data_IF_755533459744
#
_entry.id   IF_755533459744
#
_cell.length_a   1.000
_cell.length_b   1.000
_cell.length_c   1.000
_cell.angle_alpha   90.00
_cell.angle_beta   90.00
_cell.angle_gamma   90.00
#
_symmetry.space_group_name_H-M   'P 1'
#
loop_
_entity.id
_entity.type
_entity.pdbx_description
1 polymer ?
#
# COMPACT_ATOMS: atom_id res chain seq x y z
N UNK A 1 -35.34 18.96 -0.19
CA UNK A 1 -34.55 17.78 -0.34
C UNK A 1 -33.71 17.91 0.50
N UNK A 2 -33.87 16.79 1.41
CA UNK A 2 -32.86 16.97 2.52
C UNK A 2 -31.66 16.58 1.96
N UNK A 3 -30.29 16.67 2.14
CA UNK A 3 -29.07 16.39 1.96
C UNK A 3 -28.55 15.23 1.77
N UNK A 4 -29.65 14.05 2.49
CA UNK A 4 -29.36 12.61 2.08
C UNK A 4 -30.39 12.21 0.89
N UNK A 5 -30.89 12.90 0.36
CA UNK A 5 -31.98 12.87 -1.03
C UNK A 5 -30.70 12.84 -2.14
N UNK A 6 -29.53 13.76 -1.97
CA UNK A 6 -29.20 14.43 -3.16
C UNK A 6 -27.88 12.78 -3.54
N UNK A 7 -28.38 12.76 -5.60
CA UNK A 7 -27.60 12.06 -5.95
C UNK A 7 -26.36 11.82 -5.73
N UNK A 8 -25.76 10.67 -5.70
CA UNK A 8 -24.29 10.20 -5.55
C UNK A 8 -23.82 10.39 -6.99
N UNK A 9 -24.20 10.24 -7.97
CA UNK A 9 -23.87 11.41 -9.43
C UNK A 9 -23.75 12.90 -9.19
N UNK A 10 -24.91 13.56 -8.24
CA UNK A 10 -24.50 15.11 -8.14
C UNK A 10 -23.55 15.44 -7.33
N UNK A 11 -22.60 14.66 -6.46
CA UNK A 11 -21.14 14.55 -5.48
C UNK A 11 -20.21 14.22 -6.52
N UNK A 12 -20.27 13.44 -7.39
CA UNK A 12 -19.20 12.77 -8.23
C UNK A 12 -19.14 14.11 -9.44
N UNK A 13 -20.30 14.74 -9.51
CA UNK A 13 -19.85 16.00 -10.81
C UNK A 13 -19.46 17.37 -9.69
N UNK A 14 -19.93 17.57 -8.56
CA UNK A 14 -19.22 18.35 -7.77
C UNK A 14 -17.77 18.16 -6.77
N UNK A 15 -17.35 17.29 -7.40
CA UNK A 15 -16.33 16.67 -6.63
C UNK A 15 -14.71 17.94 -7.23
N UNK A 16 -15.11 17.60 -8.43
CA UNK A 16 -13.96 18.25 -9.19
C UNK A 16 -13.37 20.11 -8.55
N UNK A 17 -15.30 20.51 -8.22
CA UNK A 17 -15.04 21.73 -7.62
C UNK A 17 -14.60 22.32 -6.26
N UNK A 18 -14.31 21.09 -5.49
CA UNK A 18 -13.78 20.85 -3.88
C UNK A 18 -12.82 22.14 -3.73
N UNK A 19 -11.86 22.06 -4.40
CA UNK A 19 -10.95 23.66 -4.21
C UNK A 19 -11.84 25.03 -4.46
N UNK A 20 -12.70 25.40 -5.17
CA UNK A 20 -13.58 26.56 -5.39
C UNK A 20 -14.75 26.71 -4.18
N UNK A 21 -15.05 25.42 -3.86
CA UNK A 21 -16.04 25.49 -2.78
C UNK A 21 -15.10 25.76 -1.36
N UNK A 22 -14.25 25.26 -1.09
CA UNK A 22 -13.44 25.01 0.08
C UNK A 22 -12.46 26.82 0.41
N UNK A 23 -12.62 27.79 -0.93
CA UNK A 23 -12.31 28.60 -1.13
C UNK A 23 -13.32 29.77 -0.49
N UNK A 24 -14.40 29.36 -0.99
CA UNK A 24 -15.57 30.49 -0.58
C UNK A 24 -16.10 30.03 0.75
N UNK A 25 -15.96 29.11 1.32
CA UNK A 25 -16.32 28.53 2.47
C UNK A 25 -15.52 28.53 3.95
N UNK A 26 -14.02 28.75 3.49
CA UNK A 26 -13.18 29.58 4.18
C UNK A 26 -13.01 31.06 4.54
N UNK A 27 -13.72 31.83 3.04
CA UNK A 27 -13.74 32.76 3.86
C UNK A 27 -15.07 33.41 4.45
N UNK A 28 -16.34 32.75 3.73
CA UNK A 28 -17.75 32.78 4.54
C UNK A 28 -17.56 32.44 6.28
N UNK A 29 -16.55 31.31 6.42
CA UNK A 29 -16.37 30.82 8.36
C UNK A 29 -14.90 30.75 8.40
N UNK A 30 -14.06 31.36 8.73
CA UNK A 30 -12.82 30.92 8.50
C UNK A 30 -12.03 30.43 9.89
N UNK A 31 -13.13 30.50 10.82
CA UNK A 31 -12.92 29.86 11.93
C UNK A 31 -12.99 28.03 11.90
N UNK A 32 -13.78 27.77 10.72
CA UNK A 32 -13.89 25.74 10.42
C UNK A 32 -13.28 25.39 9.47
N UNK A 33 -13.55 26.15 7.84
CA UNK A 33 -13.23 25.77 7.19
C UNK A 33 -11.53 26.68 6.20
N UNK A 34 -11.14 25.46 6.01
CA UNK A 34 -9.48 25.73 5.47
C UNK A 34 -9.69 25.90 3.84
N UNK A 35 -8.91 26.56 2.83
CA UNK A 35 -9.23 26.26 1.30
C UNK A 35 -8.15 25.20 1.13
N UNK A 36 -8.80 24.50 0.65
CA UNK A 36 -8.31 23.07 0.46
C UNK A 36 -7.15 22.77 -1.17
N UNK A 37 -6.27 23.15 -1.04
CA UNK A 37 -5.12 23.20 -2.47
C UNK A 37 -4.87 21.53 -2.78
N UNK A 38 -5.62 20.79 -1.69
CA UNK A 38 -4.50 19.38 -1.70
C UNK A 38 -5.54 18.41 -2.77
N UNK A 39 -6.52 18.34 -3.52
CA UNK A 39 -6.92 17.85 -4.69
C UNK A 39 -5.75 17.66 -5.36
N UNK A 40 -5.48 16.48 -6.09
CA UNK A 40 -4.28 15.85 -6.82
C UNK A 40 -2.65 15.97 -5.92
N UNK A 41 -3.00 16.25 -4.98
CA UNK A 41 -1.61 16.42 -3.84
C UNK A 41 -2.17 16.15 -2.74
N UNK A 42 -2.79 15.23 -2.36
CA UNK A 42 -3.23 14.87 -1.13
C UNK A 42 -2.25 14.30 -0.37
N UNK A 43 -1.07 13.22 -1.40
CA UNK A 43 -0.13 12.84 -0.60
C UNK A 43 0.79 13.59 -0.08
N UNK A 44 0.82 14.85 -0.21
CA UNK A 44 1.33 15.42 0.82
C UNK A 44 0.86 16.47 1.94
N UNK A 45 -0.38 15.63 2.09
CA UNK A 45 -1.35 16.36 3.13
C UNK A 45 -0.93 15.34 4.09
N UNK A 46 -0.88 14.04 3.62
CA UNK A 46 -0.58 12.73 4.32
C UNK A 46 0.55 12.64 4.90
N UNK A 47 1.84 13.26 4.15
CA UNK A 47 3.22 13.35 4.96
C UNK A 47 3.32 14.18 5.80
N UNK A 48 2.44 15.27 5.87
CA UNK A 48 2.41 16.47 6.77
C UNK A 48 1.61 15.63 7.87
N UNK A 49 0.78 15.23 7.80
CA UNK A 49 -0.53 14.51 9.00
C UNK A 49 0.55 13.44 9.79
N UNK A 50 1.43 12.40 9.01
CA UNK A 50 2.34 11.54 9.82
C UNK A 50 3.42 12.15 10.00
N UNK A 51 3.64 13.34 9.33
CA UNK A 51 5.11 14.16 10.37
C UNK A 51 4.75 14.83 11.62
N UNK A 52 3.44 15.38 11.70
CA UNK A 52 2.94 15.87 12.93
C UNK A 52 1.80 15.39 14.03
N UNK A 53 1.62 13.66 13.17
CA UNK A 53 0.78 13.18 14.00
C UNK A 53 -0.42 13.34 14.50
N UNK A 54 -0.83 13.99 13.29
CA UNK A 54 -2.46 14.40 13.09
C UNK A 54 -2.97 13.37 12.11
N UNK A 55 -4.89 12.90 13.13
CA UNK A 55 -5.04 11.42 12.58
C UNK A 55 -6.36 12.46 11.60
N UNK A 56 -5.85 11.98 10.16
CA UNK A 56 -6.83 12.20 8.83
C UNK A 56 -7.81 11.37 9.42
N UNK A 57 -9.41 12.06 8.61
CA UNK A 57 -10.35 11.00 8.85
C UNK A 57 -10.18 10.03 7.65
N UNK A 58 -11.23 8.74 8.14
CA UNK A 58 -10.76 7.63 7.14
C UNK A 58 -11.18 7.83 6.06
N UNK A 59 -10.46 6.89 5.17
CA UNK A 59 -10.42 7.41 3.92
C UNK A 59 -12.19 6.74 3.27
N UNK A 60 -12.96 7.31 2.52
CA UNK A 60 -14.50 6.57 2.03
C UNK A 60 -14.22 5.72 0.65
N UNK A 61 -14.87 4.95 0.14
CA UNK A 61 -15.01 3.90 -0.72
C UNK A 61 -15.25 4.94 -2.06
N UNK A 62 -14.29 4.70 -3.10
CA UNK A 62 -14.06 4.82 -4.48
C UNK A 62 -15.86 5.01 -4.76
N UNK A 63 -16.48 4.47 -4.80
CA UNK A 63 -18.10 4.75 -5.25
C UNK A 63 -18.64 5.77 -4.34
N UNK A 64 -18.61 5.82 -3.27
CA UNK A 64 -18.88 6.86 -2.33
C UNK A 64 -18.88 8.40 -2.50
N UNK A 65 -19.41 8.48 -3.33
CA UNK A 65 -18.96 10.22 -3.63
C UNK A 65 -19.08 11.28 -2.80
N UNK A 66 -20.27 11.19 -2.10
CA UNK A 66 -20.89 11.59 -0.63
C UNK A 66 -19.58 11.63 0.00
N UNK A 67 -19.36 10.29 0.44
CA UNK A 67 -18.38 10.50 1.77
C UNK A 67 -17.00 11.19 1.31
N UNK A 68 -16.65 10.94 -0.10
CA UNK A 68 -15.65 11.61 -0.65
C UNK A 68 -15.75 13.60 -0.58
N UNK A 69 -16.70 13.48 -0.83
CA UNK A 69 -16.86 15.53 -0.84
C UNK A 69 -16.68 15.33 0.12
N UNK A 70 -17.33 15.08 1.51
CA UNK A 70 -17.89 15.44 3.08
C UNK A 70 -16.69 15.15 3.51
N UNK A 71 -15.03 14.37 2.93
CA UNK A 71 -14.31 14.44 4.03
C UNK A 71 -13.53 15.40 3.87
N UNK A 72 -13.78 16.40 3.04
CA UNK A 72 -13.47 17.98 3.59
C UNK A 72 -13.96 18.21 5.09
N UNK A 73 -15.15 18.06 4.80
CA UNK A 73 -15.94 18.86 6.67
C UNK A 73 -14.55 17.87 7.82
N UNK A 74 -14.61 16.80 7.90
CA UNK A 74 -14.08 16.31 8.88
C UNK A 74 -12.51 16.31 8.70
N UNK A 75 -11.96 16.32 7.39
CA UNK A 75 -10.63 16.92 7.64
C UNK A 75 -9.93 18.65 8.03
N UNK A 76 -10.98 19.62 8.02
CA UNK A 76 -11.21 20.50 8.08
C UNK A 76 -11.08 20.67 9.65
N UNK A 77 -11.93 20.15 10.62
CA UNK A 77 -12.06 19.82 11.52
C UNK A 77 -10.70 19.30 12.42
N UNK A 78 -10.35 18.01 11.60
CA UNK A 78 -9.05 17.40 12.35
C UNK A 78 -8.11 18.46 12.49
N UNK A 79 -7.61 19.51 11.04
CA UNK A 79 -6.42 20.62 10.88
C UNK A 79 -6.58 21.41 12.00
N UNK A 80 -7.90 21.59 12.17
CA UNK A 80 -8.27 22.82 13.22
C UNK A 80 -8.00 22.34 14.79
N UNK A 81 -8.27 21.07 14.92
CA UNK A 81 -8.08 20.44 16.01
C UNK A 81 -6.49 20.62 16.55
N UNK A 82 -5.61 20.18 15.37
CA UNK A 82 -4.40 20.44 15.19
C UNK A 82 -3.79 21.90 15.39
N UNK A 83 -4.50 23.18 14.76
CA UNK A 83 -4.48 24.21 15.33
C UNK A 83 -4.33 24.84 16.46
N UNK A 84 -5.27 24.02 16.83
CA UNK A 84 -5.90 25.12 18.82
C UNK A 84 -4.56 24.02 19.45
N UNK A 85 -3.97 22.96 19.64
CA UNK A 85 -3.07 22.26 20.42
C UNK A 85 -2.10 23.04 19.80
N UNK A 86 -1.23 23.49 18.99
CA UNK A 86 -0.13 24.43 18.62
C UNK A 86 -0.43 25.77 18.55
N UNK A 87 -1.19 26.05 19.03
CA UNK A 87 -1.00 27.70 19.36
C UNK A 87 -1.51 28.46 18.30
N UNK A 88 -1.86 27.76 16.99
CA UNK A 88 -2.03 28.42 15.62
C UNK A 88 -3.27 29.70 15.72
N UNK A 89 -2.89 30.71 15.98
CA UNK A 89 -3.85 31.75 15.98
C UNK A 89 -5.37 32.11 15.10
N UNK A 90 -4.90 31.99 13.87
CA UNK A 90 -5.18 32.13 12.58
C UNK A 90 -5.17 31.56 11.92
N UNK A 91 -6.53 31.45 10.78
CA UNK A 91 -6.51 30.66 9.34
C UNK A 91 -5.29 31.04 8.44
N UNK A 92 -4.66 32.40 8.56
CA UNK A 92 -3.62 32.65 7.59
C UNK A 92 -2.19 32.11 8.38
N UNK A 93 -2.53 32.16 9.43
CA UNK A 93 -0.94 31.12 9.88
C UNK A 93 -0.85 29.78 9.74
N UNK A 94 -2.17 28.87 9.82
CA UNK A 94 -2.50 27.84 9.37
C UNK A 94 -1.90 27.33 8.16
N UNK A 95 -2.65 28.00 6.93
CA UNK A 95 -2.04 28.41 5.84
C UNK A 95 -1.01 28.61 5.21
N UNK A 96 -0.04 29.71 6.25
CA UNK A 96 1.47 29.57 5.50
C UNK A 96 1.49 28.53 6.39
N UNK A 97 1.40 27.51 7.39
CA UNK A 97 2.16 26.23 7.64
C UNK A 97 1.73 24.90 6.99
N UNK A 98 0.49 25.53 6.15
CA UNK A 98 0.36 24.20 5.45
C UNK A 98 0.90 24.54 3.84
N UNK A 99 0.72 25.04 3.48
CA UNK A 99 0.99 25.39 1.95
C UNK A 99 2.33 26.63 1.90
N UNK A 100 2.43 27.28 2.70
CA UNK A 100 3.60 28.33 2.83
C UNK A 100 5.34 27.46 3.21
N UNK A 101 5.36 26.77 4.16
CA UNK A 101 6.62 25.74 4.13
C UNK A 101 6.36 24.53 4.13
N UNK A 102 5.07 23.42 5.28
CA UNK A 102 5.31 22.51 5.03
C UNK A 102 5.41 21.88 3.75
N UNK A 103 4.30 22.18 2.77
CA UNK A 103 4.18 21.58 1.86
C UNK A 103 5.46 22.05 0.79
N UNK A 104 5.92 22.27 1.14
CA UNK A 104 7.76 22.47 0.32
C UNK A 104 8.32 21.91 0.67
N UNK A 105 9.18 21.84 2.37
CA UNK A 105 9.50 20.80 3.21
C UNK A 105 9.20 19.25 2.55
N UNK A 106 7.78 18.84 2.76
CA UNK A 106 7.78 17.73 2.26
C UNK A 106 7.80 16.94 0.67
N UNK A 107 7.78 17.91 -0.26
CA UNK A 107 8.32 17.89 -1.68
C UNK A 107 9.46 17.61 -1.54
N UNK A 108 10.12 19.13 -1.11
CA UNK A 108 11.80 18.25 -1.02
C UNK A 108 12.51 16.69 -0.29
N UNK A 109 11.54 17.16 0.66
CA UNK A 109 11.97 15.27 1.40
C UNK A 109 11.54 13.93 0.31
N UNK A 110 10.10 14.55 -0.05
CA UNK A 110 9.82 12.89 -1.31
C UNK A 110 10.94 13.38 -2.27
N UNK A 111 10.85 14.22 -3.12
CA UNK A 111 12.00 14.23 -4.13
C UNK A 111 13.54 13.34 -3.69
N UNK A 112 13.80 13.76 -2.34
CA UNK A 112 15.34 12.80 -2.04
C UNK A 112 14.70 11.65 -1.63
N UNK A 113 13.39 11.02 -1.38
CA UNK A 113 13.22 9.64 -1.48
C UNK A 113 12.84 9.16 -2.57
N UNK A 114 12.33 10.19 -3.50
CA UNK A 114 12.49 9.03 -4.71
C UNK A 114 14.06 9.02 -5.67
N UNK A 115 15.08 9.32 -5.06
CA UNK A 115 16.09 9.30 -5.55
C UNK A 115 17.10 8.16 -4.51
N UNK A 116 16.42 7.36 -4.05
CA UNK A 116 16.79 6.53 -3.42
C UNK A 116 16.66 5.48 -4.25
N UNK A 117 17.84 4.39 -3.58
CA UNK A 117 17.48 2.86 -4.44
C UNK A 117 16.29 2.16 -4.03
N UNK A 118 15.58 2.09 -5.34
CA UNK A 118 14.40 1.18 -5.28
C UNK A 118 15.00 -0.67 -4.97
N UNK A 119 14.14 -1.37 -4.31
CA UNK A 119 13.91 -2.84 -4.90
C UNK A 119 14.65 -3.23 -5.77
N UNK A 120 15.59 -3.82 -5.54
CA UNK A 120 16.66 -4.50 -6.43
C UNK A 120 15.38 -5.81 -7.47
N UNK A 121 14.47 -5.92 -6.85
CA UNK A 121 13.21 -7.18 -8.01
C UNK A 121 12.20 -6.46 -7.16
N UNK A 122 11.58 -5.90 -8.12
CA UNK A 122 10.18 -5.72 -8.15
C UNK A 122 9.36 -6.80 -8.21
N UNK A 123 8.03 -6.61 -6.66
CA UNK A 123 7.74 -7.52 -6.14
C UNK A 123 5.89 -8.04 -7.10
N UNK A 124 5.63 -6.85 -7.95
CA UNK A 124 4.36 -6.64 -8.24
C UNK A 124 3.92 -5.68 -9.46
N UNK A 125 3.13 -6.28 -10.73
CA UNK A 125 2.92 -5.34 -11.78
C UNK A 125 1.75 -5.16 -11.62
N UNK A 126 1.46 -3.86 -12.34
CA UNK A 126 0.34 -3.50 -12.43
C UNK A 126 -0.16 -2.68 -13.95
N UNK A 127 -1.40 -3.34 -14.49
CA UNK A 127 -1.62 -2.49 -15.58
C UNK A 127 -2.46 -1.32 -15.56
N UNK A 128 -1.58 -0.39 -16.77
CA UNK A 128 -1.86 1.30 -16.58
C UNK A 128 -2.41 1.14 -17.47
N UNK A 129 -4.01 2.23 -17.53
CA UNK A 129 -4.75 2.41 -18.92
C UNK A 129 -4.72 3.74 -19.01
N UNK A 130 -4.68 4.35 -20.11
CA UNK A 130 -4.82 6.10 -20.47
C UNK A 130 -4.65 6.00 -21.69
N UNK A 131 -4.44 7.27 -22.24
CA UNK A 131 -4.13 7.79 -23.42
C UNK A 131 -3.03 8.79 -23.33
N UNK A 132 -1.95 8.55 -24.13
CA UNK A 132 -1.11 10.03 -24.03
C UNK A 132 -1.74 10.94 -24.72
N UNK A 133 -1.64 12.19 -23.86
CA UNK A 133 -1.91 13.72 -24.92
C UNK A 133 -0.06 14.09 -25.12
N UNK A 134 -0.17 14.97 -26.07
CA UNK A 134 1.26 15.68 -26.24
C UNK A 134 2.23 15.39 -25.13
N UNK A 135 1.94 16.53 -23.61
CA UNK A 135 2.75 16.68 -22.79
C UNK A 135 3.18 14.82 -22.45
N UNK A 136 2.11 14.15 -22.27
CA UNK A 136 2.22 13.25 -21.67
C UNK A 136 3.48 12.02 -22.47
N UNK A 137 3.53 12.34 -24.00
CA UNK A 137 4.54 11.18 -24.42
C UNK A 137 5.68 11.40 -24.56
N UNK A 138 6.29 13.38 -23.92
CA UNK A 138 7.77 13.39 -23.71
C UNK A 138 7.77 13.55 -21.61
N UNK A 139 6.65 13.31 -21.51
CA UNK A 139 6.73 13.20 -19.47
C UNK A 139 7.59 12.17 -19.18
N UNK A 140 8.28 12.26 -18.57
CA UNK A 140 9.83 11.45 -17.81
C UNK A 140 9.21 11.04 -16.62
N UNK A 141 7.99 11.43 -15.86
CA UNK A 141 7.92 11.11 -14.26
C UNK A 141 6.52 11.96 -13.76
N UNK A 142 5.73 11.63 -13.40
CA UNK A 142 4.44 12.38 -13.33
C UNK A 142 3.30 11.10 -12.18
N UNK A 143 2.71 12.29 -12.37
CA UNK A 143 1.32 11.67 -11.23
C UNK A 143 0.70 10.79 -12.23
N UNK A 144 0.36 9.51 -11.98
CA UNK A 144 -0.59 8.51 -13.08
C UNK A 144 -1.79 7.81 -12.08
N UNK A 145 -3.17 7.55 -12.65
CA UNK A 145 -3.71 6.92 -11.81
C UNK A 145 -3.25 5.36 -11.76
N UNK A 146 -3.55 4.87 -10.51
CA UNK A 146 -2.52 3.53 -10.22
C UNK A 146 -3.67 2.92 -9.48
N UNK A 147 -3.38 1.28 -8.65
CA UNK A 147 -3.90 0.96 -7.70
C UNK A 147 -3.43 1.64 -6.48
N UNK A 148 -4.25 1.88 -5.37
CA UNK A 148 -4.07 2.26 -4.32
C UNK A 148 -3.21 0.98 -3.42
N UNK A 149 -2.60 -0.14 -4.04
CA UNK A 149 -1.71 -1.26 -3.53
C UNK A 149 -0.50 -1.31 -4.27
N UNK A 150 -0.33 -0.30 -5.09
CA UNK A 150 1.17 0.04 -5.42
C UNK A 150 1.99 0.13 -4.53
N UNK A 151 3.08 0.03 -4.92
CA UNK A 151 4.82 0.18 -4.32
C UNK A 151 5.80 1.07 -5.02
N UNK A 152 6.22 1.58 -4.26
CA UNK A 152 7.82 1.95 -5.07
C UNK A 152 8.11 0.85 -5.60
N UNK A 153 9.08 0.96 -6.69
CA UNK A 153 9.67 -0.04 -7.58
C UNK A 153 9.00 -0.97 -8.22
N UNK A 154 7.40 -1.20 -8.08
CA UNK A 154 7.03 -1.73 -8.73
C UNK A 154 6.55 -1.51 -10.22
N UNK A 155 6.11 -2.61 -11.20
CA UNK A 155 6.12 -2.33 -12.41
C UNK A 155 5.18 -2.27 -13.15
N UNK A 156 5.06 -1.20 -13.49
CA UNK A 156 3.74 -0.71 -14.21
C UNK A 156 3.52 -0.40 -15.84
N UNK A 157 3.21 -1.53 -16.55
CA UNK A 157 2.95 -1.76 -18.00
C UNK A 157 1.75 -1.06 -18.27
N UNK A 158 1.71 -0.05 -19.01
CA UNK A 158 1.40 0.92 -19.80
C UNK A 158 0.52 0.49 -21.36
N UNK A 159 -1.20 0.38 -21.18
CA UNK A 159 -1.61 -0.08 -22.14
C UNK A 159 -2.54 1.60 -23.17
N UNK A 160 -2.19 2.19 -23.52
CA UNK A 160 -2.97 3.30 -24.30
C UNK A 160 -4.28 3.10 -25.19
N UNK A 161 -5.06 3.75 -25.03
CA UNK A 161 -6.53 3.79 -25.84
C UNK A 161 -6.22 3.62 -26.79
N UNK A 162 -7.59 3.93 -27.18
CA UNK A 162 -7.56 4.56 -28.75
C UNK A 162 -7.52 5.61 -29.22
N UNK A 163 -6.80 6.06 -30.09
CA UNK A 163 -6.15 4.71 -31.51
C UNK A 163 -5.49 4.32 -31.69
N UNK A 164 -4.41 4.37 -30.51
CA UNK A 164 -2.96 3.42 -30.18
C UNK A 164 -3.53 1.84 -30.22
N UNK A 165 -4.01 1.67 -29.34
CA UNK A 165 -4.65 0.33 -28.60
C UNK A 165 -3.28 -0.36 -28.78
N UNK A 166 -2.64 -0.76 -27.86
CA UNK A 166 -1.04 -0.86 -27.74
C UNK A 166 -0.44 -0.97 -26.51
N UNK A 167 0.50 -1.82 -25.87
CA UNK A 167 1.35 -1.77 -24.70
C UNK A 167 2.29 -1.39 -25.26
N UNK A 168 2.80 -0.26 -24.83
CA UNK A 168 3.62 1.03 -25.92
C UNK A 168 4.77 1.21 -24.49
N UNK A 169 5.10 1.08 -23.74
CA UNK A 169 5.52 1.38 -22.64
C UNK A 169 5.79 0.73 -21.47
N UNK A 170 6.74 0.43 -20.51
CA UNK A 170 6.54 0.04 -18.86
C UNK A 170 7.25 1.20 -18.03
N UNK A 171 6.55 1.24 -16.99
CA UNK A 171 6.99 2.51 -16.00
C UNK A 171 7.40 1.97 -14.74
N UNK A 172 8.24 2.72 -13.95
CA UNK A 172 8.41 2.22 -12.55
C UNK A 172 7.47 3.17 -11.51
N UNK A 173 7.25 2.57 -10.65
CA UNK A 173 6.34 3.12 -9.38
C UNK A 173 7.43 4.27 -8.30
N UNK A 174 7.58 4.99 -8.08
CA UNK A 174 8.39 6.25 -7.22
C UNK A 174 8.03 6.24 -6.28
N UNK A 175 6.39 5.92 -6.13
CA UNK A 175 5.82 6.35 -4.67
C UNK A 175 5.15 5.19 -4.47
N UNK A 176 4.67 5.10 -3.39
CA UNK A 176 3.56 4.04 -3.10
C UNK A 176 2.11 4.51 -3.79
N UNK A 177 1.04 3.45 -3.69
CA UNK A 177 -0.29 4.07 -4.61
C UNK A 177 -0.53 4.69 -3.29
N UNK A 178 -1.57 5.97 -3.35
CA UNK A 178 -2.05 6.77 -2.76
C UNK A 178 -3.74 6.79 -3.16
N UNK A 179 -4.36 7.18 -2.07
CA UNK A 179 -6.09 7.74 -2.53
C UNK A 179 -6.04 8.82 -2.48
N UNK A 180 -6.51 9.69 -3.31
CA UNK A 180 -7.28 11.16 -3.43
C UNK A 180 -8.95 11.19 -3.07
N UNK A 181 -9.18 11.46 -2.14
CA UNK A 181 -10.73 11.45 -1.97
C UNK A 181 -11.20 12.48 -2.88
N UNK A 182 -10.67 13.79 -3.07
CA UNK A 182 -10.75 14.75 -4.04
C UNK A 182 -10.54 14.87 -5.70
N UNK A 183 -10.15 13.73 -6.10
CA UNK A 183 -9.48 13.50 -6.69
C UNK A 183 -10.70 12.67 -8.27
N UNK A 184 -10.61 12.75 -9.35
CA UNK A 184 -11.44 12.65 -10.15
C UNK A 184 -11.28 11.08 -10.58
N UNK A 185 -9.84 10.94 -10.66
CA UNK A 185 -9.25 9.13 -10.44
C UNK A 185 -9.12 9.03 -8.68
N UNK A 186 -9.70 7.73 -8.48
CA UNK A 186 -9.32 7.63 -6.86
C UNK A 186 -8.28 7.26 -5.96
N UNK A 187 -7.38 7.26 -7.19
CA UNK A 187 -5.74 6.44 -6.18
C UNK A 187 -4.91 7.24 -7.24
N UNK A 188 -3.43 7.08 -7.30
CA UNK A 188 -2.48 7.77 -7.89
C UNK A 188 -1.41 7.32 -7.40
N UNK A 189 -0.60 6.66 -8.40
CA UNK A 189 1.26 7.07 -7.91
C UNK A 189 1.77 7.98 -8.90
N UNK A 190 2.96 8.26 -7.81
CA UNK A 190 3.97 9.00 -8.82
C UNK A 190 4.74 7.76 -9.68
N UNK A 191 5.00 8.05 -11.06
CA UNK A 191 5.51 7.20 -12.13
C UNK A 191 6.95 7.98 -12.52
N UNK A 192 7.64 6.61 -13.03
CA UNK A 192 9.15 7.45 -13.70
C UNK A 192 9.70 6.21 -14.47
N UNK A 193 10.99 6.43 -14.73
CA UNK A 193 12.13 5.65 -15.15
C UNK A 193 11.51 5.07 -16.51
N UNK A 194 10.83 5.80 -17.87
CA UNK A 194 9.91 4.90 -18.59
C UNK A 194 10.39 4.09 -19.73
N UNK A 195 10.76 2.73 -20.00
CA UNK A 195 11.50 1.92 -20.84
C UNK A 195 10.09 1.97 -21.67
N UNK A 196 10.21 2.77 -23.16
CA UNK A 196 9.55 3.09 -24.03
C UNK A 196 9.31 1.93 -25.12
N UNK A 197 8.63 0.96 -25.50
CA UNK A 197 8.57 -0.20 -26.30
C UNK A 197 8.57 0.50 -27.65
N UNK A 198 9.17 0.26 -28.91
CA UNK A 198 8.63 0.96 -30.31
C UNK A 198 7.47 0.19 -30.87
N UNK A 199 6.80 1.26 -31.70
CA UNK A 199 5.57 1.06 -32.35
C UNK A 199 5.30 -0.65 -32.93
N UNK A 200 6.33 -0.52 -33.79
CA UNK A 200 6.11 -1.96 -34.58
C UNK A 200 6.60 -2.81 -33.79
N UNK A 201 7.17 -2.27 -32.26
CA UNK A 201 7.48 -3.80 -31.26
C UNK A 201 6.28 -3.80 -30.17
N UNK A 202 5.68 -2.99 -30.14
CA UNK A 202 4.82 -2.98 -29.27
C UNK A 202 3.32 -3.95 -29.58
N UNK A 203 3.01 -4.11 -28.53
CA UNK A 203 1.90 -5.33 -28.19
C UNK A 203 0.46 -4.75 -28.52
N UNK A 204 0.13 -5.39 -30.00
CA UNK A 204 -1.84 -4.66 -30.00
C UNK A 204 -2.51 -5.19 -29.32
N UNK A 205 -4.02 -4.52 -29.36
CA UNK A 205 -4.58 -5.41 -28.52
C UNK A 205 -5.09 -6.84 -29.41
N UNK A 206 -5.13 -6.84 -30.65
CA UNK A 206 -5.27 -7.76 -31.68
C UNK A 206 -4.44 -8.73 -30.97
N UNK A 207 -2.92 -8.89 -30.59
CA UNK A 207 -2.49 -9.45 -30.53
C UNK A 207 -2.58 -10.53 -28.78
N UNK A 208 -3.12 -9.85 -27.83
CA UNK A 208 -3.46 -9.83 -26.67
C UNK A 208 -4.97 -10.74 -26.83
N UNK A 209 -5.66 -10.65 -27.85
CA UNK A 209 -6.87 -11.53 -28.04
C UNK A 209 -6.61 -12.53 -29.15
N UNK A 210 -5.61 -12.51 -29.53
CA UNK A 210 -5.08 -14.00 -30.89
C UNK A 210 -3.87 -15.06 -29.57
N UNK A 211 -3.52 -14.68 -28.36
CA UNK A 211 -2.19 -14.99 -27.52
C UNK A 211 -3.33 -15.99 -27.03
N UNK A 212 -3.33 -17.59 -26.90
CA UNK A 212 -3.55 -18.53 -26.57
C UNK A 212 -3.98 -18.64 -24.97
N UNK A 213 -2.30 -18.22 -24.31
CA UNK A 213 -2.85 -17.89 -22.60
C UNK A 213 -3.65 -16.97 -22.63
N UNK A 214 -3.98 -16.21 -22.87
CA UNK A 214 -4.97 -14.76 -22.18
C UNK A 214 -6.23 -15.09 -22.69
N UNK A 215 -6.46 -16.31 -23.87
CA UNK A 215 -7.70 -16.72 -24.20
C UNK A 215 -7.78 -17.99 -23.39
N UNK A 216 -6.86 -18.59 -22.34
CA UNK A 216 -7.19 -20.08 -21.56
C UNK A 216 -7.27 -19.22 -20.52
N UNK A 217 -6.82 -17.97 -20.07
CA UNK A 217 -6.49 -17.57 -18.80
C UNK A 217 -8.33 -17.17 -17.83
N UNK A 218 -8.83 -17.43 -17.21
CA UNK A 218 -9.74 -17.04 -16.26
C UNK A 218 -10.63 -15.15 -16.56
N UNK A 219 -11.51 -15.51 -16.65
CA UNK A 219 -12.06 -14.31 -16.64
C UNK A 219 -12.02 -12.62 -16.02
N UNK A 220 -11.92 -13.68 -14.73
CA UNK A 220 -11.70 -13.03 -13.47
C UNK A 220 -9.88 -12.02 -12.94
N UNK A 221 -9.68 -11.12 -13.19
CA UNK A 221 -8.51 -10.39 -12.95
C UNK A 221 -7.68 -10.32 -14.63
N UNK A 222 -8.59 -10.95 -15.65
CA UNK A 222 -8.11 -10.93 -17.33
C UNK A 222 -8.17 -9.50 -17.80
N UNK A 223 -7.35 -8.96 -17.71
CA UNK A 223 -7.25 -7.45 -18.21
C UNK A 223 -8.43 -7.71 -19.72
N UNK A 224 -7.65 -8.54 -20.80
CA UNK A 224 -7.72 -8.86 -22.03
C UNK A 224 -9.33 -8.99 -22.20
N UNK A 225 -9.61 -9.89 -21.45
CA UNK A 225 -11.16 -10.24 -21.60
C UNK A 225 -12.46 -8.99 -21.07
N UNK A 226 -11.49 -7.64 -20.60
CA UNK A 226 -12.00 -6.85 -20.35
C UNK A 226 -11.93 -5.68 -21.19
N UNK A 227 -11.79 -5.97 -22.53
CA UNK A 227 -11.40 -4.96 -23.63
C UNK A 227 -10.26 -3.61 -22.84
N UNK A 228 -9.36 -4.00 -21.68
CA UNK A 228 -8.55 -2.70 -21.39
C UNK A 228 -10.07 -1.90 -20.44
N UNK A 229 -10.70 -2.28 -20.57
CA UNK A 229 -11.80 -0.90 -20.18
C UNK A 229 -12.07 -1.33 -18.58
N UNK A 230 -12.07 0.06 -17.65
CA UNK A 230 -12.15 0.26 -16.15
C UNK A 230 -11.15 -1.39 -15.12
N UNK A 231 -9.57 -1.48 -16.31
CA UNK A 231 -8.76 -2.30 -15.59
C UNK A 231 -7.68 -1.15 -15.08
N UNK A 232 -7.27 0.01 -15.36
CA UNK A 232 -6.15 0.80 -14.96
C UNK A 232 -6.21 0.25 -12.91
N UNK A 233 -4.98 -0.11 -13.27
CA UNK A 233 -4.59 -0.89 -11.63
C UNK A 233 -4.89 -1.48 -11.43
N UNK A 234 -5.01 -2.61 -12.20
CA UNK A 234 -5.18 -4.40 -11.63
C UNK A 234 -3.69 -4.51 -12.10
N UNK A 235 -3.74 -5.76 -10.72
CA UNK A 235 -2.49 -7.01 -10.56
C UNK A 235 -1.91 -7.48 -11.94
N UNK A 236 -1.19 -7.34 -12.52
CA UNK A 236 -0.63 -8.24 -13.63
C UNK A 236 0.69 -9.27 -12.88
N UNK A 237 0.04 -10.31 -12.74
CA UNK A 237 0.66 -11.83 -12.56
C UNK A 237 1.94 -12.07 -13.00
N UNK A 238 2.99 -12.90 -11.94
CA UNK A 238 3.72 -13.29 -13.08
C UNK A 238 4.03 -14.08 -14.02
N UNK A 239 2.92 -14.87 -14.16
CA UNK A 239 2.62 -15.45 -15.29
C UNK A 239 1.96 -14.40 -16.72
N UNK A 240 1.34 -13.32 -16.35
CA UNK A 240 1.00 -12.64 -17.27
C UNK A 240 2.06 -11.98 -18.09
N UNK A 241 3.05 -11.29 -16.81
CA UNK A 241 4.37 -10.56 -16.96
C UNK A 241 5.01 -11.35 -18.12
N UNK A 242 5.41 -12.46 -18.02
CA UNK A 242 6.42 -13.83 -18.50
C UNK A 242 5.48 -13.80 -19.98
N UNK A 243 4.22 -14.00 -19.99
CA UNK A 243 3.69 -13.92 -21.52
C UNK A 243 3.88 -12.27 -22.41
N UNK A 244 3.81 -11.64 -21.39
CA UNK A 244 4.00 -10.56 -22.12
C UNK A 244 5.55 -10.02 -22.72
N UNK A 245 6.39 -10.46 -21.86
CA UNK A 245 7.96 -10.53 -22.39
C UNK A 245 7.67 -11.22 -23.33
N UNK A 246 7.64 -12.65 -23.38
CA UNK A 246 7.52 -13.46 -24.58
C UNK A 246 7.01 -13.27 -25.61
N UNK A 247 5.96 -12.29 -25.42
CA UNK A 247 5.18 -11.87 -26.74
C UNK A 247 5.98 -10.51 -27.52
N UNK A 248 6.48 -9.61 -26.63
CA UNK A 248 7.21 -8.49 -26.87
C UNK A 248 9.07 -9.38 -27.53
N UNK A 249 9.42 -10.26 -27.07
CA UNK A 249 10.37 -11.10 -27.68
C UNK A 249 10.07 -11.49 -28.98
N UNK A 250 8.60 -12.03 -29.51
CA UNK A 250 8.41 -12.49 -30.84
C UNK A 250 8.94 -11.00 -31.69
N UNK A 251 8.28 -10.10 -30.99
CA UNK A 251 7.47 -8.79 -31.95
C UNK A 251 9.54 -8.32 -32.22
N UNK A 252 10.37 -9.02 -31.39
CA UNK A 252 12.04 -8.53 -32.00
C UNK A 252 12.18 -7.41 -30.78
N UNK A 253 11.83 -7.13 -29.42
CA UNK A 253 11.85 -6.23 -28.88
C UNK A 253 13.19 -6.66 -27.18
N UNK A 254 14.35 -6.42 -26.92
CA UNK A 254 15.35 -6.65 -26.48
C UNK A 254 14.54 -6.39 -24.66
N UNK A 255 13.90 -7.91 -24.66
CA UNK A 255 13.38 -7.93 -23.02
C UNK A 255 14.07 -7.52 -21.96
N UNK A 256 15.71 -7.67 -21.91
CA UNK A 256 16.51 -7.65 -20.79
C UNK A 256 16.47 -6.27 -20.24
N UNK A 257 15.86 -5.14 -21.42
CA UNK A 257 15.53 -3.85 -20.66
C UNK A 257 14.13 -3.78 -19.77
N UNK A 258 13.54 -4.58 -19.25
CA UNK A 258 12.59 -4.93 -19.00
C UNK A 258 13.16 -5.53 -17.41
N UNK A 259 12.43 -4.82 -16.12
CA UNK A 259 13.19 -5.35 -15.18
C UNK A 259 12.64 -6.69 -14.86
N UNK A 260 12.87 -7.32 -14.35
CA UNK A 260 12.53 -8.97 -12.87
C UNK A 260 11.65 -8.82 -12.40
N UNK A 261 10.62 -9.21 -12.64
CA UNK A 261 9.34 -9.01 -11.96
C UNK A 261 9.77 -10.27 -10.55
N UNK A 262 10.06 -10.23 -9.51
CA UNK A 262 9.75 -11.78 -8.37
C UNK A 262 8.84 -12.60 -8.59
N UNK A 263 9.74 -13.39 -9.25
CA UNK A 263 9.24 -14.87 -9.07
C UNK A 263 8.65 -15.49 -7.54
N UNK A 264 7.47 -15.51 -7.58
CA UNK A 264 7.15 -16.37 -6.32
C UNK A 264 7.72 -17.23 -5.91
N UNK A 265 8.16 -17.79 -5.00
CA UNK A 265 9.14 -18.58 -4.74
C UNK A 265 7.64 -19.77 -3.91
N UNK A 266 7.88 -20.60 -5.13
CA UNK A 266 7.08 -22.19 -4.98
C UNK A 266 8.16 -22.65 -4.12
N UNK A 267 7.61 -22.24 -2.66
CA UNK A 267 8.29 -23.37 -1.52
C UNK A 267 7.68 -24.74 -1.22
N UNK A 268 8.72 -25.59 -2.56
CA UNK A 268 8.56 -26.83 -2.48
C UNK A 268 7.06 -26.73 -3.43
N UNK A 269 6.12 -27.78 -3.23
CA UNK A 269 5.13 -28.21 -4.17
C UNK A 269 3.81 -27.32 -3.16
N UNK A 270 4.38 -26.46 -1.79
CA UNK A 270 3.71 -25.95 -1.05
C UNK A 270 2.21 -24.91 -2.14
N UNK A 271 1.21 -25.37 -2.09
CA UNK A 271 0.43 -24.60 -2.57
C UNK A 271 -1.06 -23.38 -1.62
N UNK A 272 -0.57 -22.11 -1.59
CA UNK A 272 -1.25 -20.85 -0.49
C UNK A 272 -2.31 -20.19 -0.99
N UNK A 273 -3.68 -21.24 -0.70
CA UNK A 273 -4.84 -20.34 -0.98
C UNK A 273 -5.24 -19.62 0.08
N UNK A 274 -5.22 -19.89 1.45
CA UNK A 274 -5.60 -19.04 2.23
C UNK A 274 -4.53 -18.72 3.56
N UNK A 275 -4.26 -17.57 4.34
CA UNK A 275 -3.85 -16.88 5.39
C UNK A 275 -3.40 -18.29 6.27
N UNK A 276 -4.65 -19.01 6.34
CA UNK A 276 -4.08 -20.21 7.17
C UNK A 276 -3.08 -21.27 6.79
N UNK A 277 -2.80 -21.08 5.64
CA UNK A 277 -1.85 -21.88 4.87
C UNK A 277 -0.10 -21.63 4.91
N UNK A 278 -0.57 -20.06 5.12
CA UNK A 278 1.12 -19.54 5.36
C UNK A 278 1.74 -19.60 6.85
N UNK A 279 0.47 -19.68 8.10
CA UNK A 279 0.79 -20.85 9.17
C UNK A 279 1.26 -21.97 9.20
N UNK A 280 0.30 -22.65 9.05
CA UNK A 280 0.64 -24.23 8.78
C UNK A 280 1.51 -24.71 7.69
N UNK A 281 1.98 -24.09 6.95
CA UNK A 281 2.65 -24.74 5.90
C UNK A 281 4.30 -23.83 4.92
N UNK A 282 3.82 -22.84 5.98
CA UNK A 282 5.71 -22.19 5.92
C UNK A 282 5.62 -21.61 7.87
N UNK A 283 4.86 -20.91 8.23
CA UNK A 283 5.65 -20.61 9.54
C UNK A 283 6.06 -21.63 11.28
N UNK A 284 5.15 -22.23 10.62
CA UNK A 284 5.16 -24.00 11.92
C UNK A 284 5.82 -24.33 11.93
N UNK A 285 6.34 -25.10 11.14
CA UNK A 285 7.41 -25.51 10.15
C UNK A 285 8.75 -25.03 10.73
N UNK A 286 9.23 -23.51 10.15
CA UNK A 286 10.12 -22.72 10.45
C UNK A 286 10.67 -22.45 11.77
N UNK A 287 9.43 -22.70 12.79
CA UNK A 287 9.58 -22.60 14.24
C UNK A 287 9.96 -24.12 14.63
N UNK A 288 9.41 -24.58 14.27
CA UNK A 288 10.05 -26.49 14.67
C UNK A 288 11.45 -27.02 14.34
N UNK A 289 11.63 -26.19 12.93
CA UNK A 289 12.95 -26.20 12.39
C UNK A 289 13.51 -25.29 13.89
N UNK A 290 13.91 -24.92 13.83
CA UNK A 290 14.42 -23.92 14.96
C UNK A 290 14.65 -24.40 16.45
N UNK A 291 13.87 -25.48 16.42
CA UNK A 291 13.46 -26.53 17.78
C UNK A 291 12.52 -25.73 19.18
N UNK A 292 12.01 -25.02 18.54
CA UNK A 292 10.54 -24.48 19.49
C UNK A 292 9.41 -25.97 19.24
N UNK A 293 8.49 -25.95 20.28
CA UNK A 293 7.73 -26.51 20.17
C UNK A 293 6.25 -26.02 20.32
N UNK A 294 5.08 -26.22 19.35
CA UNK A 294 3.70 -25.71 19.87
C UNK A 294 3.20 -26.54 20.79
N UNK A 295 2.70 -24.97 21.71
CA UNK A 295 1.40 -25.18 22.48
C UNK A 295 2.73 -25.33 24.10
N UNK A 296 4.16 -25.41 23.71
CA UNK A 296 5.03 -25.23 24.96
C UNK A 296 5.50 -23.56 24.64
N UNK A 297 6.64 -23.34 23.31
CA UNK A 297 7.40 -22.43 23.18
C UNK A 297 6.23 -21.54 22.18
N UNK A 298 5.88 -21.61 21.52
CA UNK A 298 4.55 -21.08 21.12
C UNK A 298 3.29 -21.65 21.03
N UNK A 299 2.53 -20.33 21.13
CA UNK A 299 0.93 -20.87 20.56
C UNK A 299 0.35 -19.98 20.04
N UNK A 300 -0.86 -20.75 19.16
CA UNK A 300 -1.52 -19.54 18.46
C UNK A 300 -2.75 -18.99 19.07
N UNK A 301 -3.40 -18.20 18.48
CA UNK A 301 -4.67 -17.66 19.07
C UNK A 301 -4.78 -17.24 20.58
N UNK A 302 -3.57 -16.70 21.53
CA UNK A 302 -3.64 -16.29 22.58
C UNK A 302 -4.88 -15.12 22.91
N UNK A 303 -5.60 -15.31 24.33
CA UNK A 303 -6.28 -14.10 24.13
C UNK A 303 -5.83 -13.59 25.38
N UNK A 304 -5.11 -11.77 25.24
CA UNK A 304 -4.85 -11.18 26.47
C UNK A 304 -6.37 -11.15 27.29
N UNK A 305 -6.08 -11.17 28.57
CA UNK A 305 -7.25 -10.39 29.27
C UNK A 305 -7.26 -8.71 29.35
N UNK A 306 -8.01 -8.42 28.63
CA UNK A 306 -8.59 -7.06 27.87
C UNK A 306 -9.09 -6.60 29.04
N UNK A 307 -9.30 -6.06 30.13
CA UNK A 307 -10.09 -5.37 31.19
C UNK A 307 -11.53 -5.23 30.11
N UNK A 308 -12.91 -5.31 31.17
CA UNK A 308 -13.67 -4.58 30.39
C UNK A 308 -13.52 -3.48 29.89
N UNK A 309 -13.82 -3.05 28.38
CA UNK A 309 -14.12 -1.69 27.78
C UNK A 309 -14.83 -0.83 28.15
N UNK A 310 -15.34 0.52 28.30
CA UNK A 310 -16.47 1.76 28.32
C UNK A 310 -17.64 0.89 27.68
N UNK A 311 -17.83 -0.20 26.71
CA UNK A 311 -18.84 -0.44 26.11
C UNK A 311 -18.83 -1.55 26.35
N UNK A 312 -18.76 -2.20 27.83
CA UNK A 312 -19.25 -3.47 28.34
C UNK A 312 -18.85 -4.55 27.36
N UNK A 313 -18.38 -4.75 26.39
CA UNK A 313 -17.86 -5.38 25.78
C UNK A 313 -16.30 -6.09 25.64
N UNK A 314 -15.48 -7.04 26.03
CA UNK A 314 -14.36 -7.50 25.85
C UNK A 314 -13.83 -7.38 24.33
N UNK A 315 -13.27 -6.32 23.77
CA UNK A 315 -12.60 -6.37 22.34
C UNK A 315 -11.59 -7.62 22.65
N UNK A 316 -11.68 -9.05 21.92
CA UNK A 316 -10.64 -10.15 21.72
C UNK A 316 -9.37 -9.32 21.16
N UNK A 317 -8.37 -9.03 21.86
CA UNK A 317 -7.24 -8.97 21.12
C UNK A 317 -6.53 -10.19 21.24
N UNK A 318 -6.30 -10.76 19.90
CA UNK A 318 -5.65 -11.98 19.42
C UNK A 318 -4.38 -11.94 18.43
N UNK A 319 -3.60 -11.81 19.06
CA UNK A 319 -1.88 -12.02 17.78
C UNK A 319 -2.17 -13.59 17.53
N UNK A 320 -1.65 -13.91 16.30
CA UNK A 320 -2.02 -15.09 15.46
C UNK A 320 -1.12 -16.16 16.01
N UNK A 321 0.18 -15.44 16.65
CA UNK A 321 1.18 -16.36 17.76
C UNK A 321 1.70 -15.68 18.36
N UNK A 322 2.49 -16.12 19.65
CA UNK A 322 2.67 -15.76 20.62
C UNK A 322 4.20 -16.85 20.63
N UNK A 323 5.24 -16.06 20.64
CA UNK A 323 6.62 -17.31 21.01
C UNK A 323 7.42 -16.85 22.78
N UNK A 324 8.06 -17.69 23.07
CA UNK A 324 8.31 -18.02 24.25
C UNK A 324 7.46 -17.14 25.60
N UNK A 325 6.45 -17.59 25.47
CA UNK A 325 5.24 -17.14 26.62
C UNK A 325 5.41 -17.88 28.16
N UNK A 326 5.30 -16.34 28.47
CA UNK A 326 5.23 -16.92 30.17
C UNK A 326 3.79 -16.32 30.67
N UNK A 327 3.21 -17.34 30.83
CA UNK A 327 1.82 -17.01 31.68
C UNK A 327 1.78 -17.09 33.33
N UNK A 328 1.15 -16.27 33.98
CA UNK A 328 1.15 -15.32 34.98
C UNK A 328 -0.67 -15.48 35.35
N UNK A 329 -0.78 -15.73 37.05
CA UNK A 329 -2.19 -15.40 36.95
C UNK A 329 -3.00 -14.62 36.55
N UNK A 330 -2.04 -13.35 36.40
CA UNK A 330 -3.07 -12.23 35.81
C UNK A 330 -2.22 -11.57 34.78
N UNK A 331 -2.02 -12.01 34.02
CA UNK A 331 -0.59 -11.81 32.69
C UNK A 331 -0.76 -12.62 31.94
N UNK A 332 -0.21 -12.37 30.69
CA UNK A 332 -0.02 -13.26 29.48
C UNK A 332 1.69 -12.60 29.11
N UNK A 333 2.60 -12.35 29.23
CA UNK A 333 3.68 -11.70 28.44
C UNK A 333 4.73 -12.99 27.52
N UNK A 334 4.85 -12.83 26.39
CA UNK A 334 5.62 -13.30 25.66
C UNK A 334 6.73 -12.76 25.02
N UNK A 335 7.90 -13.28 24.76
CA UNK A 335 9.31 -12.16 24.20
C UNK A 335 9.16 -11.87 22.52
N UNK A 336 8.02 -12.64 21.47
CA UNK A 336 7.80 -12.40 20.22
C UNK A 336 5.93 -12.72 20.12
N UNK A 337 6.13 -11.31 19.18
CA UNK A 337 4.55 -11.44 19.13
C UNK A 337 4.84 -11.56 17.26
N UNK A 338 3.46 -12.01 16.88
CA UNK A 338 4.01 -12.86 15.47
C UNK A 338 2.40 -12.52 14.75
N UNK A 339 2.05 -11.98 13.52
CA UNK A 339 1.58 -11.33 12.76
C UNK A 339 1.30 -12.19 11.52
N UNK A 340 0.34 -13.32 11.35
CA UNK A 340 0.44 -13.89 9.59
C UNK A 340 -0.35 -13.07 8.97
N UNK A 341 -0.38 -12.67 7.75
CA UNK A 341 -1.17 -12.78 6.46
C UNK A 341 -1.04 -13.21 5.13
N UNK A 342 -1.83 -13.80 4.78
CA UNK A 342 -2.04 -14.40 3.07
C UNK A 342 -0.93 -13.81 2.24
N UNK A 343 -1.14 -12.68 2.36
CA UNK A 343 0.17 -11.98 1.37
C UNK A 343 -0.67 -9.94 1.54
N UNK A 344 0.47 -9.48 2.22
CA UNK A 344 0.59 -7.99 2.08
C UNK A 344 0.84 -7.46 0.48
N UNK A 345 -0.04 -7.04 -0.32
CA UNK A 345 0.55 -6.77 -1.28
C UNK A 345 1.16 -4.95 -1.42
N UNK A 346 1.51 -4.56 -0.11
CA UNK A 346 1.86 -3.30 -0.08
C UNK A 346 2.22 -2.36 0.85
N UNK A 347 2.68 -1.43 1.03
CA UNK A 347 3.37 -0.70 2.31
C UNK A 347 1.94 -0.11 2.64
N UNK A 348 1.15 0.30 2.38
CA UNK A 348 -0.56 0.19 2.87
C UNK A 348 -0.91 -1.14 3.75
N UNK A 349 -0.99 -2.26 3.66
CA UNK A 349 -0.95 -3.45 3.87
C UNK A 349 -0.25 -3.49 4.81
N UNK A 350 0.91 -3.52 4.56
CA UNK A 350 2.05 -3.45 5.45
C UNK A 350 1.82 -2.55 6.57
N UNK A 351 1.47 -1.39 6.80
CA UNK A 351 1.31 0.15 7.58
C UNK A 351 0.49 -0.64 8.28
N UNK A 352 -0.98 -1.37 7.84
CA UNK A 352 -2.19 -1.45 8.94
C UNK A 352 -1.70 -3.08 9.72
N UNK A 353 -1.23 -3.80 8.96
CA UNK A 353 -0.53 -4.71 9.52
C UNK A 353 0.46 -4.79 10.72
N UNK A 354 0.89 -3.76 10.33
CA UNK A 354 2.44 -3.31 11.54
C UNK A 354 1.92 -2.53 12.69
N UNK A 355 0.68 -1.43 12.34
CA UNK A 355 0.15 -0.89 13.54
C UNK A 355 -1.12 -2.16 14.42
N UNK A 356 -1.24 -3.23 13.63
CA UNK A 356 -1.92 -4.43 14.81
C UNK A 356 -0.92 -4.87 15.41
N UNK A 357 -0.06 -5.55 14.67
CA UNK A 357 1.23 -6.35 15.04
C UNK A 357 1.68 -5.90 16.37
N UNK A 358 2.21 -4.45 16.08
CA UNK A 358 2.25 -3.66 17.16
C UNK A 358 1.34 -3.30 18.49
N UNK A 359 0.45 -3.27 17.83
CA UNK A 359 -0.64 -3.08 19.19
C UNK A 359 -0.16 -4.19 20.09
N UNK A 360 -0.23 -5.51 19.31
CA UNK A 360 -0.38 -6.63 19.72
C UNK A 360 0.98 -7.43 20.75
N UNK A 361 2.09 -7.07 20.16
CA UNK A 361 3.61 -6.73 20.93
C UNK A 361 3.27 -5.90 21.96
N UNK A 362 2.33 -4.74 22.09
CA UNK A 362 2.46 -4.13 23.34
C UNK A 362 1.90 -5.01 24.84
N UNK A 363 0.75 -5.50 24.06
CA UNK A 363 -0.30 -6.16 25.04
C UNK A 363 0.45 -7.34 25.96
N UNK A 364 1.20 -7.99 24.96
CA UNK A 364 2.24 -8.98 25.40
C UNK A 364 3.43 -8.76 26.06
N UNK A 365 3.40 -7.55 26.21
CA UNK A 365 5.45 -6.93 26.55
C UNK A 365 6.14 -7.58 25.94
N UNK A 366 6.50 -7.55 23.78
CA UNK A 366 7.01 -8.19 23.37
C UNK A 366 8.71 -7.50 23.39
N UNK A 367 9.38 -7.66 22.85
CA UNK A 367 10.57 -7.01 23.28
C UNK A 367 10.59 -7.18 21.27
N UNK A 368 9.99 -8.56 20.51
CA UNK A 368 9.97 -8.75 19.62
C UNK A 368 8.60 -8.73 18.90
N UNK A 369 8.40 -8.10 17.26
CA UNK A 369 7.44 -8.25 16.64
C UNK A 369 7.58 -8.24 15.34
N UNK A 370 7.12 -9.72 14.87
CA UNK A 370 7.16 -10.65 13.57
C UNK A 370 6.19 -10.47 12.49
N UNK A 371 6.35 -10.36 11.58
CA UNK A 371 4.97 -9.77 10.56
C UNK A 371 5.56 -10.69 9.10
N UNK A 372 4.78 -12.02 8.82
CA UNK A 372 4.86 -12.85 7.70
C UNK A 372 3.52 -12.57 6.84
N UNK A 373 4.02 -13.33 5.61
CA UNK A 373 3.43 -13.39 4.70
C UNK A 373 3.80 -14.52 3.80
N UNK A 374 2.59 -15.12 2.67
CA UNK A 374 3.60 -16.27 1.76
C UNK A 374 4.84 -16.15 1.19
N UNK A 375 5.14 -14.63 0.80
CA UNK A 375 6.61 -14.18 0.40
C UNK A 375 7.75 -13.85 1.56
N UNK A 376 7.51 -13.30 2.30
CA UNK A 376 8.48 -12.68 3.60
C UNK A 376 8.16 -12.58 4.93
N UNK A 377 9.12 -12.73 5.68
CA UNK A 377 9.50 -12.40 7.23
C UNK A 377 9.49 -11.25 7.18
N UNK A 378 9.65 -10.50 7.56
CA UNK A 378 9.24 -8.72 8.75
C UNK A 378 10.22 -9.00 10.26
N UNK A 379 10.99 -8.95 10.95
CA UNK A 379 11.41 -8.52 12.34
C UNK A 379 11.66 -7.73 12.60
N UNK A 380 11.09 -6.90 13.37
CA UNK A 380 10.65 -5.07 14.26
C UNK A 380 11.42 -5.65 15.62
N UNK A 381 12.39 -4.84 15.82
CA UNK A 381 12.68 -4.79 17.59
C UNK A 381 12.63 -3.37 17.94
N UNK A 382 12.60 -3.56 19.26
CA UNK A 382 12.47 -1.98 20.00
C UNK A 382 14.17 -1.46 20.10
N UNK A 383 13.88 -0.08 19.32
CA UNK A 383 14.83 1.01 19.36
C UNK A 383 15.41 1.45 20.98
N UNK A 384 16.02 2.37 20.90
CA UNK A 384 16.66 2.61 21.83
C UNK A 384 15.60 3.78 23.01
N UNK A 385 14.51 4.03 22.39
CA UNK A 385 13.38 4.62 22.89
C UNK A 385 12.17 3.74 23.13
N UNK A 386 12.50 2.08 23.22
CA UNK A 386 11.71 0.74 23.40
C UNK A 386 10.33 1.20 22.54
N UNK A 387 10.39 1.23 21.46
CA UNK A 387 9.42 1.48 20.47
C UNK A 387 9.62 0.64 19.41
N UNK A 388 8.91 0.12 18.66
CA UNK A 388 8.65 -0.60 17.43
C UNK A 388 8.69 0.64 16.09
N UNK A 389 9.83 1.01 15.59
CA UNK A 389 9.62 1.60 14.50
C UNK A 389 9.53 0.93 13.22
N UNK A 390 8.35 1.18 12.12
CA UNK A 390 8.16 0.21 11.09
C UNK A 390 9.13 0.60 9.72
N UNK A 391 10.05 1.77 9.91
CA UNK A 391 11.43 1.43 8.80
C UNK A 391 12.44 1.25 9.30
N UNK A 392 12.75 0.57 10.67
CA UNK A 392 13.52 -0.28 11.56
C UNK A 392 13.23 -2.15 11.33
N UNK A 393 13.59 -2.84 10.23
CA UNK A 393 13.33 -3.76 10.37
C UNK A 393 14.28 -4.76 9.81
N UNK A 394 14.42 -6.14 9.82
CA UNK A 394 14.88 -7.20 9.21
C UNK A 394 14.31 -7.67 8.73
N UNK A 395 14.57 -8.25 7.21
CA UNK A 395 13.79 -8.87 5.80
C UNK A 395 14.46 -10.26 5.57
N UNK A 396 13.51 -11.32 5.68
CA UNK A 396 13.87 -12.72 5.28
C UNK A 396 12.78 -13.05 4.27
N UNK A 397 13.52 -13.68 2.89
CA UNK A 397 13.02 -14.18 2.15
C UNK A 397 12.50 -15.72 2.85
N UNK A 398 11.04 -16.42 2.54
CA UNK A 398 11.20 -17.77 2.90
C UNK A 398 12.54 -18.83 2.44
N UNK A 399 13.12 -18.40 1.13
CA UNK A 399 14.33 -18.94 0.64
C UNK A 399 15.70 -18.44 1.29
N UNK A 400 15.43 -17.37 1.95
CA UNK A 400 17.00 -17.34 2.93
C UNK A 400 16.88 -18.29 4.58
N UNK A 401 15.54 -18.79 4.91
CA UNK A 401 15.50 -19.79 5.51
C UNK A 401 16.01 -20.95 5.71
N UNK A 402 16.65 -21.17 4.16
CA UNK A 402 17.46 -22.69 3.62
C UNK A 402 18.73 -22.14 3.64
N UNK A 403 19.01 -20.98 3.81
CA UNK A 403 20.43 -20.36 3.83
C UNK A 403 21.01 -20.79 5.64
N UNK A 404 21.79 -21.76 5.77
CA UNK A 404 21.98 -21.83 7.46
C UNK A 404 22.92 -20.76 8.04
N UNK A 405 23.09 -19.63 7.47
CA UNK A 405 23.80 -18.32 8.04
C UNK A 405 22.73 -17.35 8.43
N UNK A 406 21.57 -16.94 7.23
CA UNK A 406 20.15 -16.41 7.28
C UNK A 406 19.37 -17.18 8.59
N UNK A 407 19.44 -18.30 8.30
CA UNK A 407 18.88 -19.37 9.35
C UNK A 407 18.97 -18.63 10.58
N UNK A 408 19.95 -18.82 10.71
CA UNK A 408 21.11 -18.13 12.35
C UNK A 408 20.77 -17.03 12.71
N UNK A 409 20.57 -16.44 11.60
CA UNK A 409 20.51 -14.70 12.22
C UNK A 409 18.70 -14.20 12.26
N UNK A 410 18.14 -15.42 11.89
CA UNK A 410 16.79 -15.31 12.04
C UNK A 410 16.27 -15.85 13.81
N UNK A 411 16.68 -17.03 13.94
CA UNK A 411 16.73 -17.77 14.88
C UNK A 411 17.07 -17.05 16.00
N UNK A 412 18.58 -16.05 16.04
CA UNK A 412 18.96 -15.52 16.72
C UNK A 412 17.80 -14.34 17.52
N UNK A 413 17.32 -13.75 16.26
CA UNK A 413 16.40 -12.16 16.54
C UNK A 413 15.19 -12.82 16.86
N UNK A 414 14.62 -14.51 17.25
CA UNK A 414 13.39 -15.15 18.10
C UNK A 414 13.95 -15.22 19.17
N UNK A 415 14.69 -15.74 19.54
CA UNK A 415 15.41 -16.34 20.49
C UNK A 415 15.75 -15.77 21.97
#
# INVERSE_FOLDING_TARGET
MEFEDIPQSTFKSELGFNLLWSIILSRYFPEYYIPNFFPMQFIYLKKIAEKYDIELPDMPNRSDYRGRWLYYDEMCKQLNEFAIENDIQSLSELCAFLYGYEMSVVKEEMEYEHRKSMPDVPEQAWILVGNYGEAEKTMKEGFWQSSPFTSKGDILVFYEKSPVKKLNSVWTALEDGFIDPFGHYYSFSYIGNKIEIPDDKAISYADFKNSDYFKARDKKGNFVSKNFQDVSGWQVTFDDYVEIKRMLLEKGFDIEKLPKLYEPVKVGNVKIEHEKDVSEQLLIPLLEQMGWVKDKDFKGEVEFNAGRGKTGFASEKRPDFLLHIVETKDDIEAKVAIEVKRHMKNEKEIHENFKQGRSYAKWGAAEVLMICDMIRIRVYQRNKKNRFEETDYTEFSWNDTENPDKFAELKKLLS
#
